data_IF_658581365711
#
_entry.id   IF_658581365711
#
_cell.length_a   1.000
_cell.length_b   1.000
_cell.length_c   1.000
_cell.angle_alpha   90.00
_cell.angle_beta   90.00
_cell.angle_gamma   90.00
#
_symmetry.space_group_name_H-M   'P 1'
#
loop_
_entity.id
_entity.type
_entity.pdbx_description
1 polymer ?
#
# COMPACT_ATOMS: atom_id res chain seq x y z
N UNK A 1 28.94 -0.23 -7.19
CA UNK A 1 28.19 -1.26 -7.27
C UNK A 1 27.83 -1.69 -5.96
N UNK A 2 26.31 -2.08 -5.59
CA UNK A 2 25.65 -2.49 -4.54
C UNK A 2 25.64 -3.60 -4.48
N UNK A 3 26.29 -4.44 -3.20
CA UNK A 3 26.37 -6.11 -2.98
C UNK A 3 24.79 -6.45 -2.54
N UNK A 4 23.83 -6.84 -3.84
CA UNK A 4 22.27 -6.94 -3.81
C UNK A 4 22.44 -8.35 -2.94
N UNK A 5 22.92 -8.64 -1.93
CA UNK A 5 22.84 -9.67 -0.56
C UNK A 5 21.41 -10.44 -0.80
N UNK A 6 21.75 -11.42 -1.99
CA UNK A 6 20.72 -12.46 -2.24
C UNK A 6 19.63 -13.29 -1.41
N UNK A 7 20.79 -13.19 -0.05
CA UNK A 7 19.81 -14.22 0.99
C UNK A 7 19.01 -12.74 1.80
N UNK A 8 19.28 -11.79 1.69
CA UNK A 8 18.02 -10.85 2.72
C UNK A 8 16.89 -10.66 1.66
N UNK A 9 15.49 -11.40 3.13
CA UNK A 9 14.21 -10.96 1.89
C UNK A 9 13.57 -9.45 2.30
N UNK A 10 12.75 -8.78 1.38
CA UNK A 10 12.59 -7.25 1.67
C UNK A 10 12.30 -7.17 3.02
N UNK A 11 11.35 -8.46 3.47
CA UNK A 11 11.33 -8.49 5.61
C UNK A 11 12.51 -7.56 6.12
N UNK A 12 13.63 -8.64 5.94
CA UNK A 12 15.01 -8.24 6.15
C UNK A 12 14.95 -6.81 5.90
N UNK A 13 14.91 -6.11 5.16
CA UNK A 13 15.70 -4.95 4.79
C UNK A 13 14.99 -3.94 5.51
N UNK A 14 13.03 -4.21 4.98
CA UNK A 14 12.48 -3.21 6.51
C UNK A 14 12.78 -3.21 7.37
N UNK A 15 12.97 -4.11 8.49
CA UNK A 15 13.50 -4.29 9.65
C UNK A 15 14.48 -3.92 9.90
N UNK A 16 15.85 -3.79 9.35
CA UNK A 16 16.73 -3.01 9.38
C UNK A 16 16.67 -1.49 9.03
N UNK A 17 15.71 -1.62 7.82
CA UNK A 17 15.39 0.40 8.07
C UNK A 17 14.74 0.69 9.40
N UNK A 18 13.74 0.00 9.96
CA UNK A 18 12.88 0.69 10.54
C UNK A 18 13.45 0.59 12.06
N UNK A 19 14.39 -0.21 12.16
CA UNK A 19 15.49 -0.55 13.50
C UNK A 19 16.39 0.79 13.43
N UNK A 20 17.32 1.51 12.31
CA UNK A 20 17.57 2.48 12.08
C UNK A 20 17.00 3.85 12.11
N UNK A 21 15.55 3.67 11.60
CA UNK A 21 14.42 4.65 11.53
C UNK A 21 14.27 5.17 13.25
N UNK A 22 14.13 4.23 13.97
CA UNK A 22 13.86 4.58 15.92
C UNK A 22 15.27 4.75 16.24
N UNK A 23 16.56 4.28 16.01
CA UNK A 23 17.52 4.77 16.54
C UNK A 23 18.03 6.51 16.10
N UNK A 24 17.53 6.72 15.34
CA UNK A 24 17.52 8.17 14.41
C UNK A 24 16.35 9.01 15.08
N UNK A 25 15.57 8.36 15.81
CA UNK A 25 13.97 9.24 16.19
C UNK A 25 13.69 9.83 15.28
N UNK A 26 13.14 8.72 13.91
CA UNK A 26 12.89 9.57 13.05
C UNK A 26 11.08 9.91 12.99
N UNK A 27 11.06 11.22 12.51
CA UNK A 27 9.20 11.79 12.97
C UNK A 27 7.96 10.58 12.68
N UNK A 28 7.09 9.99 13.09
CA UNK A 28 6.09 9.26 12.68
C UNK A 28 4.71 10.04 11.73
N UNK A 29 4.14 9.68 10.92
CA UNK A 29 4.03 8.60 10.43
C UNK A 29 5.40 7.99 9.62
N UNK A 30 6.07 7.07 9.70
CA UNK A 30 7.01 6.65 8.60
C UNK A 30 6.14 5.80 7.65
N UNK A 31 7.05 6.25 6.08
CA UNK A 31 6.51 5.46 5.02
C UNK A 31 7.52 5.31 4.33
N UNK A 32 7.45 3.61 3.95
CA UNK A 32 8.30 2.57 3.44
C UNK A 32 7.58 2.39 2.33
N UNK A 33 8.46 1.98 1.00
CA UNK A 33 8.47 1.96 -0.60
C UNK A 33 9.20 0.49 -1.09
N UNK A 34 8.77 -0.49 -0.79
CA UNK A 34 9.29 -1.56 -1.11
C UNK A 34 8.67 -2.87 -2.45
N UNK A 35 9.62 -2.97 -3.00
CA UNK A 35 8.92 -4.17 -3.96
C UNK A 35 8.98 -4.81 -3.72
N UNK A 36 7.99 -6.05 -3.69
CA UNK A 36 7.58 -7.48 -3.25
C UNK A 36 7.92 -8.56 -4.64
N UNK A 37 8.42 -9.45 -4.46
CA UNK A 37 8.69 -10.24 -5.64
C UNK A 37 7.64 -11.12 -5.79
N UNK A 38 6.71 -11.01 -4.64
CA UNK A 38 5.80 -12.36 -4.70
C UNK A 38 4.30 -11.73 -5.19
N UNK A 39 4.45 -10.27 -5.28
CA UNK A 39 3.15 -9.83 -5.92
C UNK A 39 3.62 -8.83 -7.28
N UNK A 40 4.96 -8.99 -7.41
CA UNK A 40 5.65 -8.53 -8.85
C UNK A 40 5.13 -6.94 -8.75
N UNK A 41 4.90 -5.99 -7.70
CA UNK A 41 4.18 -4.35 -7.58
C UNK A 41 4.98 -4.01 -6.48
N UNK A 42 5.04 -2.77 -6.42
CA UNK A 42 6.19 -2.09 -5.21
C UNK A 42 4.34 -1.76 -4.69
N UNK A 43 4.84 -2.24 -3.03
CA UNK A 43 4.23 -2.24 -1.82
C UNK A 43 4.35 -0.66 -1.37
N UNK A 44 3.26 0.00 -0.51
CA UNK A 44 3.65 1.17 0.69
C UNK A 44 3.23 0.62 1.88
N UNK A 45 4.24 0.87 2.95
CA UNK A 45 4.02 0.44 4.75
C UNK A 45 4.49 1.76 5.29
N UNK A 46 3.16 1.97 5.44
CA UNK A 46 3.22 2.84 6.66
C UNK A 46 3.09 2.88 8.29
N UNK A 47 4.07 3.29 9.13
CA UNK A 47 3.58 3.05 10.54
C UNK A 47 3.41 3.89 11.11
N UNK A 48 2.00 4.21 11.70
CA UNK A 48 1.31 5.55 12.22
C UNK A 48 2.05 6.34 13.67
N UNK A 49 2.40 5.10 14.41
CA UNK A 49 3.00 5.44 15.68
C UNK A 49 4.55 4.70 15.98
N UNK A 50 4.96 5.37 17.24
CA UNK A 50 6.30 4.24 17.44
C UNK A 50 5.33 3.34 18.08
N UNK A 51 6.20 2.48 17.43
CA UNK A 51 5.92 0.62 17.95
C UNK A 51 7.32 0.36 18.49
N UNK A 52 7.62 -0.90 19.08
CA UNK A 52 8.53 -1.59 19.39
C UNK A 52 8.88 -2.66 18.07
N UNK A 53 9.90 -2.55 18.36
CA UNK A 53 10.56 -3.24 16.67
C UNK A 53 10.10 -4.69 17.04
N UNK A 54 9.90 -5.44 17.65
CA UNK A 54 9.06 -6.90 18.47
C UNK A 54 7.60 -6.85 17.84
N UNK A 55 6.87 -5.60 18.43
CA UNK A 55 5.38 -5.83 17.70
C UNK A 55 5.11 -5.12 16.73
N UNK A 56 6.49 -4.41 15.69
CA UNK A 56 6.57 -4.36 14.02
C UNK A 56 6.88 -5.97 13.33
N UNK A 57 7.52 -6.71 13.92
CA UNK A 57 8.29 -7.49 13.27
C UNK A 57 6.71 -8.66 13.39
N UNK A 58 6.14 -8.50 14.13
CA UNK A 58 4.91 -9.43 14.74
C UNK A 58 3.67 -9.41 13.73
N UNK A 59 3.21 -7.67 13.48
CA UNK A 59 2.55 -7.44 12.41
C UNK A 59 3.07 -7.51 11.10
N UNK A 60 3.89 -7.16 10.76
CA UNK A 60 4.68 -7.78 8.97
C UNK A 60 4.56 -9.47 8.99
N UNK A 61 4.96 -10.04 9.88
CA UNK A 61 4.74 -11.05 9.72
C UNK A 61 3.26 -12.05 9.48
N UNK A 62 2.12 -11.10 10.38
CA UNK A 62 0.88 -11.65 10.18
C UNK A 62 0.38 -11.15 9.23
N UNK A 63 0.83 -9.81 8.50
CA UNK A 63 0.38 -9.55 7.24
C UNK A 63 1.12 -10.39 6.27
N UNK A 64 2.75 -10.49 6.17
CA UNK A 64 2.71 -11.68 5.23
C UNK A 64 2.34 -12.90 5.33
N UNK A 65 1.97 -13.58 6.06
CA UNK A 65 0.88 -14.68 6.76
C UNK A 65 -0.53 -14.54 5.76
N UNK A 66 -1.27 -13.63 6.12
CA UNK A 66 -2.58 -13.45 5.70
C UNK A 66 -2.50 -13.11 4.34
N UNK A 67 -1.63 -12.25 3.58
CA UNK A 67 -1.80 -12.22 2.68
C UNK A 67 -1.15 -12.65 1.40
N UNK A 68 -0.34 -13.85 2.16
CA UNK A 68 0.75 -14.69 1.20
C UNK A 68 -0.06 -15.63 0.20
N UNK A 69 -1.23 -16.11 -0.13
CA UNK A 69 -2.10 -16.48 -0.85
C UNK A 69 -2.90 -15.58 -1.52
N UNK A 70 -3.02 -14.06 -1.47
CA UNK A 70 -3.97 -13.05 -2.06
C UNK A 70 -3.25 -12.24 -2.64
N UNK A 71 -3.83 -12.04 -3.99
CA UNK A 71 -3.60 -11.06 -4.98
C UNK A 71 -3.17 -9.65 -4.39
N UNK A 72 -4.19 -9.38 -3.70
CA UNK A 72 -4.11 -7.86 -3.34
C UNK A 72 -3.63 -7.87 -1.75
N UNK A 73 -2.24 -7.33 -1.73
CA UNK A 73 -1.90 -7.22 -0.72
C UNK A 73 -1.81 -5.91 -0.06
N UNK A 74 -2.89 -5.00 0.09
CA UNK A 74 -3.72 -4.32 0.90
C UNK A 74 -4.02 -4.78 2.16
N UNK A 75 -3.48 -4.22 3.55
CA UNK A 75 -3.50 -4.57 4.80
C UNK A 75 -3.67 -3.77 5.63
N UNK A 76 -4.38 -3.24 6.56
CA UNK A 76 -4.62 -2.82 7.43
C UNK A 76 -4.79 -3.00 8.81
N UNK A 77 -3.93 -2.73 9.92
CA UNK A 77 -3.58 -3.45 11.16
C UNK A 77 -3.93 -1.79 12.35
N UNK A 78 -3.85 -2.15 13.63
CA UNK A 78 -3.61 -1.00 14.50
C UNK A 78 -2.43 -0.53 14.68
N UNK A 79 -1.11 -1.13 14.19
CA UNK A 79 0.33 -1.17 13.72
C UNK A 79 0.82 -0.68 12.61
N UNK A 80 0.28 -0.93 11.45
CA UNK A 80 0.89 -0.80 10.08
C UNK A 80 -0.39 -0.95 9.22
N UNK A 81 -0.33 0.20 8.29
CA UNK A 81 -0.97 0.14 6.82
C UNK A 81 -0.38 -0.48 5.40
N UNK A 82 -1.02 -0.98 4.82
CA UNK A 82 0.06 -1.42 3.31
C UNK A 82 -1.11 -1.41 2.36
N UNK A 83 -1.02 -0.49 1.40
CA UNK A 83 -1.25 -1.17 -0.27
C UNK A 83 -0.38 -0.62 -1.03
N UNK A 84 -0.94 -1.29 -2.18
CA UNK A 84 -0.03 -1.56 -3.11
C UNK A 84 0.34 0.00 -3.74
N UNK A 85 1.02 0.08 -4.66
CA UNK A 85 1.34 1.50 -5.32
C UNK A 85 0.56 1.16 -6.49
N UNK A 86 -0.65 2.19 -6.79
CA UNK A 86 -1.56 2.04 -8.28
C UNK A 86 -0.35 2.35 -9.36
N UNK A 87 -0.31 1.09 -10.20
CA UNK A 87 0.54 1.67 -11.44
C UNK A 87 -0.02 2.57 -12.52
N UNK A 88 0.62 2.98 -13.21
CA UNK A 88 0.21 4.89 -14.04
C UNK A 88 -0.96 3.97 -14.66
N UNK A 89 -1.59 2.50 -15.37
CA UNK A 89 -2.21 1.59 -16.35
C UNK A 89 -3.84 2.07 -15.04
N UNK A 90 -3.45 1.17 -14.00
CA UNK A 90 -4.39 0.99 -13.03
C UNK A 90 -4.99 2.90 -12.70
N UNK A 91 -4.54 4.27 -12.84
CA UNK A 91 -4.67 4.89 -12.57
C UNK A 91 -5.67 5.36 -13.69
N UNK A 92 -5.31 5.80 -14.55
CA UNK A 92 -6.25 5.91 -15.88
C UNK A 92 -7.35 4.66 -15.89
N UNK A 93 -7.23 3.99 -16.12
CA UNK A 93 -8.33 3.06 -15.81
C UNK A 93 -9.59 3.22 -14.41
N UNK A 94 -9.14 4.07 -13.64
CA UNK A 94 -9.80 4.29 -12.52
C UNK A 94 -10.63 5.72 -12.84
N UNK A 95 -9.54 6.97 -13.44
CA UNK A 95 -10.12 8.05 -14.48
C UNK A 95 -10.92 7.76 -15.23
N UNK A 96 -10.77 7.07 -16.34
CA UNK A 96 -11.88 6.47 -17.27
C UNK A 96 -13.22 5.94 -16.55
N UNK A 97 -13.31 5.23 -15.58
CA UNK A 97 -14.28 4.75 -15.14
C UNK A 97 -14.82 5.73 -14.02
N UNK A 98 -14.51 6.62 -13.40
CA UNK A 98 -15.12 7.93 -12.64
C UNK A 98 -15.32 8.58 -14.16
N UNK A 99 -14.85 9.08 -15.23
CA UNK A 99 -16.04 10.01 -16.47
C UNK A 99 -16.88 9.38 -16.71
N UNK A 100 -17.17 8.02 -16.80
CA UNK A 100 -18.35 7.02 -17.69
C UNK A 100 -19.28 7.01 -16.50
N UNK A 101 -18.71 7.45 -15.31
CA UNK A 101 -20.01 7.25 -14.36
C UNK A 101 -20.67 9.24 -14.58
N UNK A 102 -20.12 10.22 -14.07
CA UNK A 102 -20.42 11.06 -14.08
C UNK A 102 -21.26 11.53 -15.37
N UNK A 103 -21.29 10.72 -16.51
CA UNK A 103 -21.99 11.32 -17.90
C UNK A 103 -23.27 10.85 -18.07
N UNK A 104 -23.47 9.77 -17.00
CA UNK A 104 -24.98 9.28 -16.44
C UNK A 104 -25.86 9.97 -15.66
N UNK A 105 -25.47 10.79 -15.03
CA UNK A 105 -26.40 11.62 -13.96
C UNK A 105 -26.83 12.91 -14.51
N UNK A 106 -26.74 13.58 -15.73
CA UNK A 106 -26.69 14.38 -16.48
C UNK A 106 -28.22 14.74 -17.26
N UNK A 107 -28.17 13.45 -17.61
CA UNK A 107 -29.43 13.08 -18.75
C UNK A 107 -31.06 12.86 -18.54
N UNK A 108 -31.24 13.41 -17.19
CA UNK A 108 -32.43 12.51 -16.88
C UNK A 108 -33.37 14.39 -15.80
N UNK A 109 -33.41 14.98 -16.95
CA UNK A 109 -34.80 16.39 -15.79
C UNK A 109 -35.77 16.69 -17.41
N UNK A 110 -36.79 16.13 -17.63
CA UNK A 110 -38.06 16.51 -17.63
C UNK A 110 -37.98 17.17 -19.00
N UNK A 111 -38.56 16.93 -19.86
CA UNK A 111 -39.42 17.38 -21.14
C UNK A 111 -40.38 16.93 -20.92
N UNK A 112 -41.32 17.32 -19.92
CA UNK A 112 -42.90 16.84 -19.55
C UNK A 112 -43.44 17.89 -20.78
N UNK A 113 -44.26 17.13 -21.56
CA UNK A 113 -45.46 18.52 -22.80
C UNK A 113 -46.10 19.26 -21.71
N UNK A 114 -46.81 20.18 -22.48
CA UNK A 114 -47.89 21.18 -22.03
C UNK A 114 -48.70 21.86 -23.61
N UNK A 115 -49.76 21.54 -23.87
CA UNK A 115 -50.23 21.32 -24.65
C UNK A 115 -50.08 22.52 -26.22
#
# INVERSE_FOLDING_TARGET
MTTRNLNKTWRDILFEQYQADLEADSPFPIRYLIFVYQWKKDIFISIPNNIDIVTFRHAVFDFARSRNREEDPTFSNEHISVWPRKTSRERQEEEAAKESNETNESGFLGSVALE
#
